data_IF_194462637396
#
_entry.id   IF_194462637396
#
_cell.length_a   1.000
_cell.length_b   1.000
_cell.length_c   1.000
_cell.angle_alpha   90.00
_cell.angle_beta   90.00
_cell.angle_gamma   90.00
#
_symmetry.space_group_name_H-M   'P 1'
#
loop_
_entity.id
_entity.type
_entity.pdbx_description
1 polymer ?
#
# COMPACT_ATOMS: atom_id res chain seq x y z
N UNK A 1 27.00 -20.55 -29.63
CA UNK A 1 26.02 -19.81 -28.76
C UNK A 1 25.38 -18.43 -29.22
N UNK A 2 26.11 -17.93 -30.16
CA UNK A 2 25.21 -16.61 -30.69
C UNK A 2 24.07 -16.74 -30.97
N UNK A 3 23.53 -17.96 -31.46
CA UNK A 3 21.66 -18.02 -31.73
C UNK A 3 20.95 -18.21 -30.63
N UNK A 4 21.59 -18.45 -29.22
CA UNK A 4 20.41 -18.47 -27.96
C UNK A 4 19.85 -16.93 -27.65
N UNK A 5 21.36 -16.29 -27.60
CA UNK A 5 21.33 -14.97 -27.53
C UNK A 5 20.34 -13.98 -28.04
N UNK A 6 20.09 -14.36 -29.79
CA UNK A 6 18.78 -13.87 -30.16
C UNK A 6 17.45 -14.25 -29.81
N UNK A 7 17.05 -14.62 -29.16
CA UNK A 7 16.10 -15.29 -28.80
C UNK A 7 15.89 -15.18 -27.78
N UNK A 8 16.46 -14.26 -26.57
CA UNK A 8 16.29 -13.50 -25.29
C UNK A 8 15.83 -12.27 -25.64
N UNK A 9 15.96 -11.41 -26.82
CA UNK A 9 15.86 -10.18 -27.07
C UNK A 9 14.48 -10.21 -27.72
N UNK A 10 13.95 -11.29 -27.82
CA UNK A 10 12.09 -10.79 -27.65
C UNK A 10 11.12 -12.09 -27.33
N UNK A 11 10.98 -11.90 -26.43
CA UNK A 11 10.37 -11.99 -25.25
C UNK A 11 9.90 -10.51 -24.96
N UNK A 12 8.85 -9.59 -26.01
CA UNK A 12 8.17 -8.54 -25.75
C UNK A 12 6.87 -9.05 -24.83
N UNK A 13 6.51 -8.82 -23.52
CA UNK A 13 5.70 -8.75 -22.67
C UNK A 13 4.59 -8.06 -22.78
N UNK A 14 3.46 -8.00 -23.91
CA UNK A 14 2.59 -7.05 -23.52
C UNK A 14 1.74 -7.34 -22.73
N UNK A 15 1.65 -6.51 -21.81
CA UNK A 15 0.74 -6.35 -20.72
C UNK A 15 -1.02 -5.52 -20.92
N UNK A 16 -1.14 -5.48 -22.13
CA UNK A 16 -1.81 -4.45 -22.76
C UNK A 16 -1.83 -2.57 -22.82
N UNK A 17 -3.20 -2.10 -22.69
CA UNK A 17 -3.31 -1.11 -22.61
C UNK A 17 -3.59 -0.50 -21.44
N UNK A 18 -3.47 0.38 -21.01
CA UNK A 18 -3.87 0.76 -19.18
C UNK A 18 -4.00 2.47 -19.01
N UNK A 19 -4.68 3.15 -18.73
CA UNK A 19 -4.50 4.60 -18.29
C UNK A 19 -3.18 4.72 -17.14
N UNK A 20 -3.50 3.85 -16.25
CA UNK A 20 -2.29 4.37 -14.89
C UNK A 20 -1.58 2.85 -15.07
N UNK A 21 -0.23 3.46 -15.21
CA UNK A 21 0.95 2.20 -14.72
C UNK A 21 1.84 2.80 -13.01
N UNK A 22 1.34 2.10 -12.10
CA UNK A 22 2.46 2.14 -10.51
C UNK A 22 3.27 1.59 -11.00
N UNK A 23 4.50 2.30 -10.45
CA UNK A 23 5.70 1.06 -10.58
C UNK A 23 6.40 1.26 -8.89
N UNK A 24 5.78 -0.25 -8.63
CA UNK A 24 6.38 -0.37 -7.11
C UNK A 24 5.19 -0.72 -6.21
N UNK A 25 4.78 -1.47 -5.15
CA UNK A 25 3.83 -2.20 -4.43
C UNK A 25 4.11 -2.09 -2.99
N UNK A 26 4.89 -0.41 -3.21
CA UNK A 26 5.16 -0.11 -1.47
C UNK A 26 4.03 0.51 -0.72
N UNK A 27 3.76 1.39 0.54
CA UNK A 27 3.23 1.89 0.80
C UNK A 27 2.63 3.05 -0.02
N UNK A 28 3.10 4.09 -0.84
CA UNK A 28 2.49 4.80 -1.30
C UNK A 28 2.35 4.58 -2.88
N UNK A 29 2.50 3.53 -3.20
CA UNK A 29 1.99 2.59 -4.83
C UNK A 29 0.75 1.92 -4.30
N UNK A 30 0.43 1.48 -3.38
CA UNK A 30 -0.28 0.80 -3.20
C UNK A 30 -1.74 1.62 -2.89
N UNK A 31 -1.50 2.51 -2.14
CA UNK A 31 -2.58 3.99 -2.04
C UNK A 31 -2.53 4.58 -3.97
N UNK A 32 -1.56 5.22 -4.78
CA UNK A 32 -1.72 5.41 -5.42
C UNK A 32 -2.40 4.80 -6.92
N UNK A 33 -2.43 3.33 -6.44
CA UNK A 33 -2.88 2.05 -7.30
C UNK A 33 -4.24 2.44 -7.14
N UNK A 34 -4.45 2.19 -5.81
CA UNK A 34 -6.18 2.09 -5.17
C UNK A 34 -7.27 2.99 -5.74
N UNK A 35 -6.42 4.27 -5.56
CA UNK A 35 -6.85 5.51 -5.78
C UNK A 35 -7.19 5.47 -7.66
N UNK A 36 -6.41 5.61 -8.46
CA UNK A 36 -6.36 5.43 -9.96
C UNK A 36 -7.83 4.21 -10.42
N UNK A 37 -7.20 3.05 -9.52
CA UNK A 37 -8.82 2.09 -10.03
C UNK A 37 -9.84 2.55 -9.78
N UNK A 38 -9.79 3.14 -8.11
CA UNK A 38 -11.61 3.43 -7.37
C UNK A 38 -12.16 4.63 -8.67
N UNK A 39 -11.25 5.15 -9.08
CA UNK A 39 -11.53 6.60 -10.33
C UNK A 39 -11.95 6.11 -11.41
N UNK A 40 -11.67 4.65 -11.74
CA UNK A 40 -12.33 3.92 -13.13
C UNK A 40 -11.37 3.92 -13.62
N UNK A 41 -10.12 4.54 -13.58
CA UNK A 41 -9.00 4.05 -14.56
C UNK A 41 -8.45 2.54 -14.42
N UNK A 42 -8.34 2.20 -15.92
CA UNK A 42 -7.52 0.83 -16.04
C UNK A 42 -6.20 0.95 -15.27
N UNK A 43 -5.97 0.58 -14.09
CA UNK A 43 -4.75 0.50 -13.50
C UNK A 43 -3.83 -0.67 -13.55
N UNK A 44 -2.02 -0.52 -13.40
CA UNK A 44 -1.35 -1.92 -13.48
C UNK A 44 -0.65 -1.78 -12.25
N UNK A 45 -0.08 -2.05 -11.73
CA UNK A 45 0.88 -2.32 -10.54
C UNK A 45 1.47 -3.33 -10.57
N UNK A 46 2.61 -2.58 -10.91
CA UNK A 46 4.09 -3.42 -10.80
C UNK A 46 4.68 -3.71 -9.10
N UNK A 47 5.15 -4.77 -9.10
CA UNK A 47 5.75 -5.22 -7.89
C UNK A 47 6.80 -6.26 -8.64
N UNK A 48 8.26 -5.92 -7.76
CA UNK A 48 8.94 -6.98 -7.80
C UNK A 48 8.66 -8.03 -6.93
N UNK A 49 7.99 -8.24 -6.14
CA UNK A 49 7.57 -9.42 -5.31
C UNK A 49 6.24 -9.25 -4.58
N UNK A 50 5.13 -10.44 -4.96
CA UNK A 50 4.08 -10.07 -4.34
C UNK A 50 4.52 -10.49 -2.25
N UNK A 51 5.36 -10.64 -2.10
CA UNK A 51 5.75 -10.49 -0.93
C UNK A 51 6.54 -9.42 -0.32
N UNK A 52 6.51 -8.14 -1.21
CA UNK A 52 6.88 -6.98 -0.53
C UNK A 52 5.74 -6.04 -0.59
N UNK A 53 4.79 -6.86 -1.00
CA UNK A 53 3.54 -5.72 -0.87
C UNK A 53 2.85 -4.46 0.52
N UNK A 54 3.24 -3.82 0.48
CA UNK A 54 3.46 -2.99 1.57
C UNK A 54 4.08 -3.54 2.96
N UNK A 55 5.50 -3.73 2.86
CA UNK A 55 6.17 -4.54 3.67
C UNK A 55 6.53 -3.39 4.40
N UNK A 56 6.55 -3.74 5.95
CA UNK A 56 6.93 -2.63 6.84
C UNK A 56 8.52 -3.14 7.38
N UNK A 57 9.71 -2.15 6.61
CA UNK A 57 10.86 -2.87 6.68
C UNK A 57 11.87 -2.19 8.03
N UNK A 58 11.22 -0.58 8.92
CA UNK A 58 11.78 -0.41 9.27
C UNK A 58 10.81 -0.99 10.61
N UNK A 59 9.93 -0.35 11.37
CA UNK A 59 9.75 -0.63 12.10
C UNK A 59 7.82 -0.84 11.84
N UNK A 60 7.20 -1.79 12.93
CA UNK A 60 5.87 -2.38 12.88
C UNK A 60 4.73 -1.47 13.25
N UNK A 61 5.13 0.02 12.79
CA UNK A 61 4.07 1.15 13.78
C UNK A 61 3.48 1.36 12.16
N UNK A 62 2.02 1.80 12.32
CA UNK A 62 1.60 3.30 11.87
C UNK A 62 1.47 3.82 12.55
N UNK A 63 0.53 5.49 11.80
CA UNK A 63 0.87 6.30 12.92
C UNK A 63 2.14 6.86 13.76
N UNK A 64 1.38 7.56 14.65
CA UNK A 64 2.31 8.33 16.05
C UNK A 64 2.28 9.59 15.36
N UNK A 65 2.82 10.81 16.39
CA UNK A 65 2.53 12.14 16.75
C UNK A 65 2.04 13.03 15.66
N UNK A 66 2.93 12.92 14.08
CA UNK A 66 2.70 13.56 12.99
C UNK A 66 1.65 12.68 12.16
N UNK A 67 2.06 11.59 11.85
CA UNK A 67 1.91 10.50 10.89
C UNK A 67 0.37 9.73 11.15
N UNK A 68 -0.22 10.33 12.66
CA UNK A 68 -1.23 9.52 12.92
C UNK A 68 -2.61 10.15 12.47
N UNK A 69 -2.44 11.72 12.01
CA UNK A 69 -3.15 12.52 11.09
C UNK A 69 -3.02 12.12 9.57
N UNK A 70 -1.91 12.20 9.12
CA UNK A 70 -1.74 11.65 8.00
C UNK A 70 -2.70 10.39 7.41
N UNK A 71 -2.47 9.20 8.59
CA UNK A 71 -3.21 8.00 7.92
C UNK A 71 -4.52 8.46 8.31
N UNK A 72 -5.41 9.81 8.99
CA UNK A 72 -6.37 9.44 9.18
C UNK A 72 -6.64 10.53 7.68
N UNK A 73 -6.05 11.21 7.12
CA UNK A 73 -6.65 12.18 6.47
C UNK A 73 -6.39 10.97 5.18
N UNK A 74 -5.62 10.21 4.65
CA UNK A 74 -5.47 9.12 3.88
C UNK A 74 -6.83 8.35 3.97
N UNK A 75 -7.19 8.20 5.45
CA UNK A 75 -8.66 7.12 5.22
C UNK A 75 -10.08 7.91 4.60
N UNK A 76 -10.17 9.48 5.31
CA UNK A 76 -11.03 10.29 4.89
C UNK A 76 -11.10 10.73 3.82
N UNK A 77 -9.98 10.72 2.79
CA UNK A 77 -10.06 10.47 1.22
C UNK A 77 -10.13 9.24 0.68
N UNK A 78 -10.30 8.16 1.05
CA UNK A 78 -11.21 6.84 0.98
C UNK A 78 -10.17 6.04 0.76
N UNK A 79 -8.42 6.22 1.00
CA UNK A 79 -7.50 5.26 1.39
C UNK A 79 -7.56 3.79 2.04
N UNK A 80 -6.26 3.06 1.82
CA UNK A 80 -6.36 1.57 2.82
C UNK A 80 -5.73 1.94 4.14
N UNK A 81 -4.70 2.42 3.89
CA UNK A 81 -4.06 2.19 5.31
C UNK A 81 -4.25 2.25 6.43
N UNK A 82 -5.66 3.39 6.63
CA UNK A 82 -6.00 3.56 8.11
C UNK A 82 -7.19 2.12 8.17
N UNK A 83 -7.61 1.48 7.32
CA UNK A 83 -8.74 0.37 7.12
C UNK A 83 -7.93 -0.85 7.58
N UNK A 84 -6.76 -0.90 6.64
CA UNK A 84 -5.75 -2.15 6.93
C UNK A 84 -5.04 -2.21 7.91
N UNK A 85 -4.44 -0.86 8.51
CA UNK A 85 -4.22 -0.80 9.79
C UNK A 85 -5.25 -1.50 11.18
N UNK A 86 -6.90 -0.96 11.34
CA UNK A 86 -7.82 -1.43 11.93
C UNK A 86 -8.04 -2.95 12.32
N UNK A 87 -7.51 -3.60 10.91
CA UNK A 87 -7.75 -4.99 10.62
C UNK A 87 -6.74 -6.07 11.14
N UNK A 88 -5.47 -5.35 11.49
CA UNK A 88 -4.15 -6.17 11.59
C UNK A 88 -3.40 -5.76 12.89
N UNK A 89 -3.64 -4.57 13.58
CA UNK A 89 -3.28 -4.33 14.51
C UNK A 89 -2.90 -5.35 15.86
N UNK A 90 -1.87 -5.06 16.72
CA UNK A 90 -1.57 -5.53 18.11
C UNK A 90 -2.17 -4.84 19.03
N UNK A 91 -1.71 -3.72 18.58
CA UNK A 91 -2.04 -2.88 20.35
C UNK A 91 -2.08 -1.15 19.30
N UNK A 92 -3.10 -0.23 20.09
CA UNK A 92 -3.00 1.08 19.39
C UNK A 92 -3.18 1.39 20.87
N UNK A 93 -2.71 2.91 20.46
CA UNK A 93 -2.60 4.17 21.91
C UNK A 93 -2.79 5.35 21.31
N UNK A 94 -3.49 6.10 22.05
CA UNK A 94 -3.53 7.53 21.94
C UNK A 94 -2.38 8.31 22.50
N UNK A 95 -1.72 9.39 21.56
CA UNK A 95 -0.46 9.50 22.06
C UNK A 95 -1.10 11.49 22.71
N UNK A 96 0.19 11.53 23.29
CA UNK A 96 -0.01 13.32 23.91
C UNK A 96 -1.87 13.42 24.38
N UNK A 97 -2.21 12.47 24.89
CA UNK A 97 -3.45 12.69 25.83
C UNK A 97 -3.88 13.57 26.67
N UNK A 98 -1.76 14.16 27.31
CA UNK A 98 -2.57 15.46 28.14
C UNK A 98 -2.28 16.63 27.31
N UNK A 99 -2.09 16.98 26.38
CA UNK A 99 -1.56 18.16 26.20
C UNK A 99 -3.47 18.41 24.91
N UNK A 100 -4.01 18.39 25.16
CA UNK A 100 -5.16 18.48 24.45
C UNK A 100 -5.75 18.51 22.95
N UNK A 101 -7.01 18.41 22.42
CA UNK A 101 -7.24 17.51 21.46
C UNK A 101 -6.45 17.69 19.87
N UNK A 102 -5.95 18.92 19.77
CA UNK A 102 -5.76 19.37 18.61
C UNK A 102 -4.06 18.83 18.07
N UNK A 103 -3.60 18.25 19.00
CA UNK A 103 -2.26 17.32 18.84
C UNK A 103 -2.43 16.13 19.40
N UNK A 104 -3.74 15.28 19.61
CA UNK A 104 -3.90 13.79 19.67
C UNK A 104 -3.37 13.51 18.76
N UNK A 105 -2.44 12.07 18.71
CA UNK A 105 -2.43 11.15 17.59
C UNK A 105 -2.41 9.43 17.83
N UNK A 106 -2.99 9.12 17.20
CA UNK A 106 -3.10 7.61 17.25
C UNK A 106 -1.55 6.56 16.51
N UNK A 107 -1.10 6.25 17.49
CA UNK A 107 -0.14 5.03 17.21
C UNK A 107 -0.47 3.34 17.22
N UNK A 108 -0.58 2.80 16.25
CA UNK A 108 -0.57 1.25 16.30
C UNK A 108 0.50 0.44 15.72
N UNK A 109 0.73 -0.43 16.61
CA UNK A 109 1.44 -1.35 16.27
C UNK A 109 0.67 -2.68 15.57
N UNK A 110 1.15 -2.87 14.21
CA UNK A 110 0.63 -3.85 13.54
C UNK A 110 1.68 -5.74 13.61
N UNK A 111 0.64 -6.46 13.46
CA UNK A 111 1.33 -7.30 12.64
C UNK A 111 1.59 -7.57 11.07
N UNK A 112 2.97 -7.76 11.45
CA UNK A 112 3.89 -7.69 9.65
C UNK A 112 3.04 -8.10 8.62
N UNK A 113 2.81 -8.93 9.01
CA UNK A 113 2.75 -10.71 8.27
C UNK A 113 0.90 -9.99 7.98
N UNK A 114 0.37 -10.27 9.10
CA UNK A 114 -1.19 -10.17 8.68
C UNK A 114 -1.43 -8.21 7.91
N UNK A 115 -0.76 -7.01 7.95
CA UNK A 115 -1.03 -6.00 7.26
C UNK A 115 -0.49 -6.50 5.76
N UNK A 116 0.16 -6.79 5.58
CA UNK A 116 0.96 -7.29 4.08
C UNK A 116 -0.30 -8.07 3.80
N UNK A 117 -0.53 -8.87 4.20
CA UNK A 117 -1.51 -10.09 3.81
C UNK A 117 -2.81 -9.24 3.32
N UNK A 118 -3.24 -8.72 4.37
CA UNK A 118 -4.70 -8.24 4.20
C UNK A 118 -4.48 -7.15 2.85
N UNK A 119 -3.16 -5.79 2.93
CA UNK A 119 -3.30 -5.15 1.44
C UNK A 119 -2.77 -5.85 0.68
N UNK A 120 -2.25 -7.15 0.32
CA UNK A 120 -2.26 -7.64 -0.95
C UNK A 120 -3.79 -8.17 -0.91
N UNK A 121 -4.68 -8.88 -0.36
CA UNK A 121 -5.54 -8.98 -0.81
C UNK A 121 -6.85 -7.78 -1.17
N UNK A 122 -6.66 -7.16 -0.38
CA UNK A 122 -7.37 -5.63 -1.07
C UNK A 122 -6.90 -5.72 -2.29
N UNK A 123 -5.77 -5.12 -2.40
CA UNK A 123 -5.71 -4.98 -3.92
C UNK A 123 -5.79 -5.62 -4.96
N UNK A 124 -5.67 -7.44 -4.52
CA UNK A 124 -5.92 -8.27 -5.24
C UNK A 124 -7.30 -8.23 -5.89
N UNK A 125 -8.20 -7.72 -5.43
CA UNK A 125 -10.11 -7.79 -5.67
C UNK A 125 -10.39 -6.06 -5.66
N UNK A 126 -9.22 -5.37 -5.99
CA UNK A 126 -9.96 -4.20 -6.65
C UNK A 126 -10.18 -3.71 -8.10
N UNK A 127 -11.84 -3.91 -8.10
CA UNK A 127 -11.83 -3.55 -9.60
C UNK A 127 -10.92 -2.86 -10.24
N UNK A 128 -10.64 -2.49 -11.62
CA UNK A 128 -9.90 -1.96 -12.44
C UNK A 128 -7.87 -2.01 -11.85
N UNK A 129 -7.70 -2.61 -10.89
CA UNK A 129 -6.14 -2.97 -10.87
C UNK A 129 -5.67 -4.46 -10.84
#
# INVERSE_FOLDING_TARGET
MKVKMKELEKMKYDAGEYDIAVVGAGHAGCEAALAAARMGMKTLLFSISLEAVANMPCNPHIGGSSKGHLVREIDCLGGEMGKNIDKTFVQMRMLNTSKGPAVYSLRAQADRKKYQMEMKHTLERQPNL
#
